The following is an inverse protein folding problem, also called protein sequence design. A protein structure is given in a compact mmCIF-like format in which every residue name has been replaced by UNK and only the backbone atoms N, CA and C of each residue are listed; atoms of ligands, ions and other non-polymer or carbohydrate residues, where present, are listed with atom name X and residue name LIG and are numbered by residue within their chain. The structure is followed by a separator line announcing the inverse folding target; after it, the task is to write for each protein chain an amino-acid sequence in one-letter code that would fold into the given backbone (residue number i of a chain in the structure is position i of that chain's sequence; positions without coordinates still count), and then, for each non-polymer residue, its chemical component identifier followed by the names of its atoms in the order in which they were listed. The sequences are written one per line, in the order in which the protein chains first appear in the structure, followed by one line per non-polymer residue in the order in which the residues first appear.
data_IF_950774738972
#
_entry.id   IF_950774738972
#
_cell.length_a   1.000
_cell.length_b   1.000
_cell.length_c   1.000
_cell.angle_alpha   90.00
_cell.angle_beta   90.00
_cell.angle_gamma   90.00
#
_symmetry.space_group_name_H-M   'P 1'
#
loop_
_entity.id
_entity.type
_entity.pdbx_description
1 polymer ?
#
# COMPACT_ATOMS: atom_id res chain seq x y z
N UNK A 1 5.98 7.83 25.63
CA UNK A 1 4.54 7.14 25.89
C UNK A 1 3.53 7.09 24.09
N UNK A 2 3.54 8.40 23.58
CA UNK A 2 2.58 8.27 22.34
C UNK A 2 3.37 7.25 21.17
N UNK A 3 4.87 7.34 21.19
CA UNK A 3 5.26 6.28 19.89
C UNK A 3 5.08 5.18 20.05
N UNK A 4 5.11 4.52 21.69
CA UNK A 4 4.64 3.04 21.70
C UNK A 4 3.15 2.85 21.62
N UNK A 5 2.33 3.83 22.51
CA UNK A 5 0.22 3.85 21.80
C UNK A 5 0.43 3.53 20.18
N UNK A 6 1.27 4.61 19.50
CA UNK A 6 0.79 4.17 18.00
C UNK A 6 1.58 2.77 17.23
N UNK A 7 2.35 2.15 18.46
CA UNK A 7 3.17 0.90 17.70
C UNK A 7 2.21 -0.40 17.90
N UNK A 8 1.64 0.30 19.37
CA UNK A 8 0.59 -0.60 19.73
C UNK A 8 -0.62 -0.71 18.75
N UNK A 9 -0.97 0.22 18.70
CA UNK A 9 -2.22 0.24 17.41
C UNK A 9 -2.16 0.20 16.60
N UNK A 10 -0.97 0.36 15.61
CA UNK A 10 -0.29 -0.27 14.21
C UNK A 10 -0.67 -2.01 14.41
N UNK A 11 0.15 -2.28 15.71
CA UNK A 11 -0.24 -4.19 15.56
C UNK A 11 -0.91 -4.31 15.86
N UNK A 12 -2.48 -4.13 16.71
CA UNK A 12 -3.92 -4.14 16.63
C UNK A 12 -4.25 -4.43 15.17
N UNK A 13 -4.12 -3.43 14.43
CA UNK A 13 -4.95 -3.39 13.20
C UNK A 13 -3.87 -4.11 11.63
N UNK A 14 -2.75 -4.55 12.55
CA UNK A 14 -1.46 -5.59 11.82
C UNK A 14 -1.91 -7.25 12.21
N UNK A 15 -2.49 -7.21 13.03
CA UNK A 15 -3.14 -8.86 13.78
C UNK A 15 -4.42 -9.06 12.81
N UNK A 16 -4.35 -10.03 12.06
CA UNK A 16 -6.04 -10.77 11.41
C UNK A 16 -6.88 -10.93 12.40
N UNK A 17 -7.37 -10.47 13.64
CA UNK A 17 -8.35 -10.32 14.47
C UNK A 17 -9.78 -10.39 13.43
N UNK A 18 -9.34 -11.69 13.20
CA UNK A 18 -10.74 -12.57 12.36
C UNK A 18 -11.44 -11.10 11.84
N UNK A 19 -11.08 -11.37 10.45
CA UNK A 19 -11.40 -11.19 9.18
C UNK A 19 -12.35 -11.92 9.32
N UNK A 20 -12.68 -13.28 9.66
CA UNK A 20 -13.46 -14.26 10.36
C UNK A 20 -14.57 -14.14 11.42
N UNK A 21 -15.48 -13.30 11.22
CA UNK A 21 -16.79 -13.19 11.64
C UNK A 21 -16.41 -11.76 13.15
N UNK A 22 -17.68 -10.72 12.76
CA UNK A 22 -17.57 -9.94 13.96
C UNK A 22 -17.71 -10.03 15.25
N UNK A 23 -16.77 -10.85 15.94
CA UNK A 23 -17.14 -11.14 17.19
C UNK A 23 -16.74 -9.65 18.38
N UNK A 24 -17.80 -9.68 19.23
CA UNK A 24 -17.57 -8.78 20.23
C UNK A 24 -16.70 -7.75 20.46
N UNK A 25 -15.81 -8.86 20.43
CA UNK A 25 -14.26 -8.65 21.05
C UNK A 25 -13.65 -7.75 20.23
N UNK A 26 -14.02 -7.80 19.04
CA UNK A 26 -13.30 -7.32 17.52
C UNK A 26 -13.81 -5.94 17.36
N UNK A 27 -15.20 -5.86 17.81
CA UNK A 27 -16.27 -4.08 17.69
C UNK A 27 -15.30 -3.61 18.49
N UNK A 28 -15.28 -4.19 20.18
CA UNK A 28 -14.63 -3.51 21.31
C UNK A 28 -13.56 -2.95 21.32
N UNK A 29 -12.42 -4.06 20.93
CA UNK A 29 -11.35 -3.14 20.29
C UNK A 29 -11.23 -2.38 19.31
N UNK A 30 -11.87 -2.01 17.89
CA UNK A 30 -11.98 -1.50 16.94
C UNK A 30 -11.99 0.12 17.95
N UNK A 31 -13.24 -0.15 18.60
CA UNK A 31 -13.97 1.08 18.91
C UNK A 31 -12.74 2.07 19.72
N UNK A 32 -12.27 0.94 20.56
CA UNK A 32 -10.77 1.74 21.50
C UNK A 32 -10.08 2.70 21.25
N UNK A 33 -9.54 1.96 19.62
CA UNK A 33 -8.73 2.33 18.88
C UNK A 33 -9.10 3.45 18.23
N UNK A 34 -10.18 3.79 17.63
CA UNK A 34 -11.04 4.48 17.07
C UNK A 34 -11.22 5.86 18.12
N UNK A 35 -11.82 5.26 19.51
CA UNK A 35 -11.63 6.45 20.45
C UNK A 35 -10.41 6.86 20.65
N UNK A 36 -9.64 6.37 20.51
CA UNK A 36 -8.21 6.42 21.13
C UNK A 36 -7.64 7.61 19.89
N UNK A 37 -7.93 7.57 18.60
CA UNK A 37 -7.36 7.87 17.31
C UNK A 37 -8.27 9.01 17.55
N UNK A 38 -9.67 9.46 17.73
CA UNK A 38 -10.22 10.69 18.06
C UNK A 38 -9.73 11.51 18.78
N UNK A 39 -9.73 11.19 20.13
CA UNK A 39 -9.21 11.70 21.17
C UNK A 39 -7.60 12.35 20.87
N UNK A 40 -6.69 11.95 19.96
CA UNK A 40 -5.61 12.33 20.00
C UNK A 40 -5.61 13.41 18.49
N UNK A 41 -6.60 13.27 18.17
CA UNK A 41 -6.87 14.13 16.41
C UNK A 41 -7.55 15.32 17.40
N UNK A 42 -8.94 15.37 18.39
CA UNK A 42 -9.22 16.91 18.98
C UNK A 42 -8.16 17.89 18.95
N UNK A 43 -7.30 18.05 19.32
CA UNK A 43 -6.11 19.14 19.20
C UNK A 43 -5.52 19.80 18.03
N UNK A 44 -6.02 18.53 16.87
CA UNK A 44 -5.63 18.72 15.82
C UNK A 44 -6.40 18.89 14.50
N UNK A 45 -7.87 19.49 15.25
CA UNK A 45 -8.71 19.56 14.01
C UNK A 45 -8.60 20.30 13.03
N UNK A 46 -8.11 21.59 13.09
CA UNK A 46 -7.56 22.23 11.76
C UNK A 46 -6.71 22.13 11.15
N UNK A 47 -5.27 21.08 11.11
CA UNK A 47 -4.42 20.74 10.72
C UNK A 47 -5.56 19.43 9.89
N UNK A 48 -6.11 18.63 10.24
CA UNK A 48 -6.82 17.69 9.69
C UNK A 48 -8.13 18.09 8.96
N UNK A 49 -8.80 19.19 9.27
CA UNK A 49 -9.60 19.73 8.06
C UNK A 49 -8.67 20.34 6.66
N UNK A 50 -7.59 21.12 6.97
CA UNK A 50 -6.95 21.37 5.97
C UNK A 50 -5.96 19.98 5.43
N UNK A 51 -5.88 19.13 5.87
CA UNK A 51 -5.35 17.72 5.26
C UNK A 51 -6.12 17.58 4.16
N UNK A 52 -7.45 17.17 4.87
CA UNK A 52 -8.78 16.44 4.07
C UNK A 52 -9.38 17.27 3.13
N UNK A 53 -9.08 18.75 2.69
CA UNK A 53 -9.26 19.65 1.83
C UNK A 53 -8.01 19.77 1.05
N UNK A 54 -6.70 19.24 1.44
CA UNK A 54 -5.44 19.63 0.39
C UNK A 54 -5.72 18.42 -0.47
N UNK A 55 -6.30 17.10 -0.24
CA UNK A 55 -6.82 15.73 -1.00
C UNK A 55 -8.29 15.50 -1.11
N UNK A 56 -8.37 16.42 -1.69
CA UNK A 56 -9.90 15.90 -2.27
C UNK A 56 -10.59 14.55 -2.77
N UNK A 57 -9.63 14.22 -3.42
CA UNK A 57 -9.94 12.93 -4.24
C UNK A 57 -10.16 11.86 -3.31
N UNK A 58 -9.03 12.06 -2.30
CA UNK A 58 -8.95 10.68 -1.24
C UNK A 58 -10.10 11.03 -0.51
N UNK A 59 -10.13 12.60 -0.14
CA UNK A 59 -11.59 12.19 0.89
C UNK A 59 -12.93 12.16 0.36
N UNK A 60 -13.24 12.35 -1.15
CA UNK A 60 -14.53 12.00 -1.76
C UNK A 60 -14.36 10.77 -1.84
N UNK A 61 -13.42 9.82 -1.65
CA UNK A 61 -13.89 8.18 -2.13
C UNK A 61 -13.79 7.76 -0.52
N UNK A 62 -12.47 8.08 0.73
CA UNK A 62 -13.36 7.89 1.68
C UNK A 62 -14.77 8.19 2.38
N UNK A 63 -15.40 9.46 1.63
CA UNK A 63 -16.70 9.53 2.32
C UNK A 63 -18.31 8.68 1.10
N UNK A 64 -17.17 8.11 -0.25
CA UNK A 64 -18.57 7.44 -0.88
C UNK A 64 -18.25 5.81 -0.10
N UNK A 65 -16.79 5.37 0.08
CA UNK A 65 -17.19 3.80 0.67
C UNK A 65 -17.94 3.92 2.58
N UNK A 66 -18.04 5.27 2.85
CA UNK A 66 -18.58 5.35 4.41
C UNK A 66 -19.87 5.28 3.84
N UNK A 67 -20.58 6.19 2.45
CA UNK A 67 -21.62 5.96 2.33
C UNK A 67 -22.36 4.82 1.55
N UNK A 68 -21.47 4.01 1.18
CA UNK A 68 -21.73 2.76 0.60
C UNK A 68 -22.93 1.79 1.50
N UNK A 69 -22.60 1.90 2.75
CA UNK A 69 -23.54 1.41 3.34
C UNK A 69 -25.21 1.30 3.13
N UNK A 70 -25.56 2.89 2.51
CA UNK A 70 -26.57 3.59 2.30
C UNK A 70 -27.55 2.50 1.16
N UNK A 71 -26.69 2.03 0.43
CA UNK A 71 -27.18 1.35 -0.32
C UNK A 71 -27.27 -0.20 -0.24
N UNK A 72 -26.61 -0.69 0.82
CA UNK A 72 -26.10 -1.92 1.14
C UNK A 72 -27.69 -2.71 0.76
N UNK A 73 -28.08 -3.83 0.30
CA UNK A 73 -29.00 -4.25 0.15
C UNK A 73 -29.34 -5.90 0.97
N UNK A 74 -27.99 -6.58 0.46
CA UNK A 74 -28.05 -7.86 1.20
C UNK A 74 -28.15 -8.16 2.83
N UNK A 75 -26.95 -7.15 3.07
CA UNK A 75 -26.19 -7.66 4.68
C UNK A 75 -25.87 -6.18 4.97
N UNK A 76 -27.40 -5.18 5.21
CA UNK A 76 -26.60 -3.92 5.74
C UNK A 76 -25.61 -3.62 7.23
N UNK A 77 -26.29 -4.88 8.42
CA UNK A 77 -25.71 -4.42 9.44
C UNK A 77 -24.11 -4.83 9.19
N UNK A 78 -23.41 -6.07 8.51
CA UNK A 78 -22.20 -6.17 7.87
C UNK A 78 -21.67 -5.33 7.24
N UNK A 79 -22.45 -4.49 6.58
CA UNK A 79 -21.86 -2.77 5.95
C UNK A 79 -21.46 -2.01 6.96
N UNK A 80 -22.70 -2.03 7.73
CA UNK A 80 -22.47 -0.98 8.50
C UNK A 80 -21.17 -1.22 9.40
N UNK A 81 -21.21 -2.16 9.78
CA UNK A 81 -19.86 -2.67 10.68
C UNK A 81 -17.94 -2.66 10.00
N UNK A 82 -17.83 -2.62 8.88
CA UNK A 82 -17.16 -2.67 7.91
C UNK A 82 -17.28 -1.22 7.53
N UNK A 83 -18.27 -0.65 7.40
CA UNK A 83 -17.94 1.10 7.67
C UNK A 83 -16.89 1.52 8.35
N UNK A 84 -17.91 1.35 9.81
CA UNK A 84 -17.03 1.30 11.19
C UNK A 84 -15.19 1.24 11.00
N UNK A 85 -15.39 -0.24 10.73
CA UNK A 85 -13.74 -0.41 11.02
C UNK A 85 -12.99 0.36 9.81
N UNK A 86 -13.62 0.93 8.37
CA UNK A 86 -13.29 1.39 7.57
C UNK A 86 -12.66 2.99 8.05
N UNK A 87 -13.68 3.21 8.55
CA UNK A 87 -13.27 4.87 9.69
C UNK A 87 -12.06 4.96 10.24
N UNK A 88 -12.54 3.64 11.03
CA UNK A 88 -11.39 3.54 12.09
C UNK A 88 -9.76 3.33 11.71
N UNK A 89 -10.16 2.65 10.53
CA UNK A 89 -8.36 2.90 9.86
C UNK A 89 -7.73 4.09 9.50
N UNK A 90 -8.77 4.67 8.51
CA UNK A 90 -8.93 6.06 8.24
C UNK A 90 -8.72 6.82 9.03
N UNK A 91 -9.13 7.08 10.37
CA UNK A 91 -9.04 7.83 11.12
C UNK A 91 -7.46 7.80 11.71
N UNK A 92 -7.18 6.50 12.30
CA UNK A 92 -6.19 6.34 12.54
C UNK A 92 -4.42 6.57 10.96
N UNK A 93 -5.09 6.42 10.19
CA UNK A 93 -3.85 6.52 8.96
C UNK A 93 -3.74 8.52 9.09
N UNK A 94 -5.50 9.25 9.16
CA UNK A 94 -5.07 10.75 9.58
C UNK A 94 -4.10 10.73 10.63
N UNK A 95 -4.48 10.07 12.04
CA UNK A 95 -3.67 10.42 13.23
C UNK A 95 -2.31 10.70 12.80
N UNK A 96 -1.49 9.24 11.67
CA UNK A 96 0.00 9.26 11.58
C UNK A 96 0.37 10.92 10.84
N UNK A 97 -0.28 11.11 9.67
CA UNK A 97 0.01 12.47 8.57
C UNK A 97 0.34 13.12 9.64
N UNK A 98 -0.82 13.34 10.70
CA UNK A 98 -0.93 15.04 11.11
C UNK A 98 0.01 14.70 12.52
N UNK A 99 0.56 13.95 13.03
CA UNK A 99 1.56 13.64 13.92
C UNK A 99 2.73 13.65 14.04
N UNK A 100 3.08 12.79 12.77
CA UNK A 100 4.70 12.78 12.33
C UNK A 100 4.85 13.26 10.96
N UNK A 101 6.37 13.16 10.90
CA UNK A 101 6.90 13.39 9.30
C UNK A 101 6.60 12.54 8.37
N UNK A 102 7.26 11.84 7.41
CA UNK A 102 7.13 11.44 6.61
C UNK A 102 8.10 10.05 7.07
N UNK A 103 8.94 10.55 7.84
CA UNK A 103 10.55 9.40 8.38
C UNK A 103 9.75 8.84 9.23
N UNK A 104 9.53 9.62 10.04
CA UNK A 104 8.54 9.57 11.45
C UNK A 104 7.28 8.04 11.10
N UNK A 105 6.52 8.50 10.36
CA UNK A 105 5.60 7.49 9.64
C UNK A 105 6.30 6.12 9.17
N UNK A 106 7.13 6.41 8.38
CA UNK A 106 8.11 5.40 7.65
C UNK A 106 8.71 4.03 8.80
N UNK A 107 9.20 4.99 10.04
CA UNK A 107 9.90 4.55 10.86
C UNK A 107 8.80 3.74 11.89
N UNK A 108 8.17 4.20 12.07
CA UNK A 108 6.69 3.10 12.97
C UNK A 108 6.04 2.24 12.08
N UNK A 109 5.87 2.16 10.55
CA UNK A 109 5.38 0.84 9.82
C UNK A 109 6.63 0.07 9.71
N UNK A 110 7.76 0.51 9.73
CA UNK A 110 9.31 -0.31 9.43
C UNK A 110 9.15 -1.26 11.28
N UNK A 111 9.17 -0.40 12.26
CA UNK A 111 9.21 -1.27 13.51
C UNK A 111 8.16 -2.29 13.76
N UNK A 112 6.69 -1.80 13.31
CA UNK A 112 5.70 -3.14 13.93
C UNK A 112 5.82 -4.14 12.83
N UNK A 113 6.35 -3.51 11.57
CA UNK A 113 6.43 -5.08 10.91
C UNK A 113 7.13 -5.78 11.35
N UNK A 114 8.78 -5.20 11.82
CA UNK A 114 9.67 -6.08 12.60
C UNK A 114 9.44 -6.65 13.67
N UNK A 115 8.51 -6.54 14.36
CA UNK A 115 7.85 -7.13 16.17
C UNK A 115 6.94 -7.65 15.15
N UNK A 116 6.01 -7.77 14.09
CA UNK A 116 5.40 -8.64 13.28
C UNK A 116 6.09 -9.72 13.19
N UNK A 117 7.25 -9.92 12.49
CA UNK A 117 7.70 -10.56 11.94
C UNK A 117 8.69 -11.42 13.19
N UNK A 118 9.22 -10.86 14.45
CA UNK A 118 9.49 -11.98 15.57
C UNK A 118 7.90 -12.30 16.24
N UNK A 119 6.89 -11.55 16.46
CA UNK A 119 6.20 -11.95 16.82
C UNK A 119 5.59 -13.81 16.14
N UNK A 120 5.48 -13.44 14.79
CA UNK A 120 5.49 -14.85 14.24
C UNK A 120 6.13 -15.90 14.24
N UNK A 121 7.39 -15.58 14.27
CA UNK A 121 8.65 -16.66 14.41
C UNK A 121 8.29 -17.42 16.01
N UNK A 122 7.71 -16.78 17.03
CA UNK A 122 7.95 -16.83 17.97
C UNK A 122 6.39 -17.82 17.94
N UNK A 123 5.42 -17.33 17.53
CA UNK A 123 3.81 -18.24 17.21
C UNK A 123 4.77 -19.57 16.66
N UNK A 124 5.43 -19.89 15.85
CA UNK A 124 5.90 -21.05 15.01
C UNK A 124 6.27 -22.12 16.41
N UNK A 125 7.35 -21.51 16.84
CA UNK A 125 8.27 -21.80 17.75
C UNK A 125 7.81 -22.46 19.15
N UNK A 126 7.29 -21.69 19.81
CA UNK A 126 5.79 -22.19 20.99
C UNK A 126 4.92 -22.98 20.94
N UNK A 127 4.03 -22.27 20.13
CA UNK A 127 2.62 -22.71 19.67
C UNK A 127 2.47 -23.14 18.22
N UNK A 128 3.41 -24.24 17.68
CA UNK A 128 3.00 -24.71 16.53
C UNK A 128 1.88 -25.50 16.05
N UNK A 129 0.95 -25.75 16.86
CA UNK A 129 -0.61 -26.14 16.17
C UNK A 129 -1.31 -24.70 15.76
N UNK A 130 -0.93 -23.97 16.56
CA UNK A 130 -1.71 -22.61 15.88
C UNK A 130 -0.99 -22.18 15.06
N UNK A 131 0.36 -21.93 14.62
CA UNK A 131 1.25 -21.62 13.83
C UNK A 131 1.41 -22.03 12.88
N UNK A 132 1.09 -23.29 12.02
CA UNK A 132 1.13 -23.90 11.51
C UNK A 132 0.03 -24.49 10.86
N UNK A 133 -0.20 -24.41 9.81
CA UNK A 133 -1.26 -25.24 9.22
C UNK A 133 -1.29 -26.53 9.02
N UNK A 134 -2.63 -26.92 9.18
CA UNK A 134 -3.41 -28.31 9.60
C UNK A 134 -3.84 -29.02 8.78
N UNK A 135 -4.57 -28.38 7.99
CA UNK A 135 -5.60 -28.49 7.26
C UNK A 135 -5.21 -29.71 5.61
N UNK A 136 -5.61 -30.29 4.93
CA UNK A 136 -5.06 -31.52 3.93
C UNK A 136 -4.74 -30.24 2.77
N UNK A 137 -5.10 -28.81 2.37
CA UNK A 137 -4.76 -28.21 1.37
C UNK A 137 -3.60 -27.03 1.85
N UNK A 138 -3.11 -27.20 2.57
CA UNK A 138 -1.65 -26.50 3.65
C UNK A 138 -0.98 -26.84 4.48
N UNK A 139 -1.08 -28.37 4.64
CA UNK A 139 -0.56 -29.01 5.56
C UNK A 139 0.83 -28.51 5.74
N UNK A 140 1.58 -28.25 6.92
CA UNK A 140 2.78 -27.89 7.25
C UNK A 140 3.66 -26.55 6.78
N UNK A 141 2.78 -25.79 6.14
CA UNK A 141 2.66 -23.90 5.83
C UNK A 141 2.71 -23.10 7.22
N UNK A 142 3.42 -22.43 7.45
CA UNK A 142 3.47 -21.27 8.44
C UNK A 142 2.73 -20.50 8.01
N UNK A 143 1.62 -20.20 9.09
CA UNK A 143 0.86 -18.83 8.70
C UNK A 143 1.03 -17.70 10.02
N UNK A 144 2.10 -18.16 11.18
CA UNK A 144 2.03 -17.85 12.47
C UNK A 144 1.25 -16.70 12.72
N UNK A 145 1.28 -16.03 13.94
CA UNK A 145 -0.35 -15.09 14.51
C UNK A 145 -1.07 -14.67 12.70
N UNK A 146 -0.11 -14.90 12.07
CA UNK A 146 -1.17 -14.00 11.05
C UNK A 146 -2.29 -14.85 10.12
N UNK A 147 -2.33 -15.78 11.11
CA UNK A 147 -3.34 -16.62 10.52
C UNK A 147 -3.99 -17.22 9.05
N UNK A 148 -2.86 -16.54 8.34
CA UNK A 148 -2.84 -16.93 6.78
C UNK A 148 -1.83 -17.31 5.79
N UNK A 149 -1.18 -18.39 5.30
CA UNK A 149 -0.07 -18.13 4.57
C UNK A 149 0.39 -17.46 3.67
N UNK A 150 -0.37 -16.87 3.14
CA UNK A 150 -0.92 -15.41 2.34
C UNK A 150 -0.45 -14.29 3.18
N UNK A 151 -1.43 -14.18 4.18
CA UNK A 151 -1.03 -12.59 4.92
C UNK A 151 0.55 -12.82 5.80
N UNK A 152 1.42 -13.68 6.35
CA UNK A 152 2.34 -13.73 6.73
C UNK A 152 3.37 -13.50 5.62
N UNK A 153 3.07 -13.87 4.07
CA UNK A 153 3.92 -13.68 3.13
C UNK A 153 3.96 -12.29 2.80
N UNK A 154 3.00 -11.78 2.61
CA UNK A 154 2.82 -10.14 2.26
C UNK A 154 3.53 -9.28 3.64
N UNK A 155 3.54 -9.46 4.66
CA UNK A 155 3.97 -8.52 5.88
C UNK A 155 5.08 -9.04 5.94
N UNK A 156 5.91 -10.57 6.13
CA UNK A 156 7.15 -10.81 5.52
C UNK A 156 7.89 -9.95 4.63
N UNK A 157 7.22 -9.68 3.33
CA UNK A 157 7.56 -9.13 1.89
C UNK A 157 8.07 -7.46 2.25
N UNK A 158 6.70 -6.85 3.38
CA UNK A 158 7.48 -5.91 3.39
C UNK A 158 8.42 -5.42 4.39
N UNK A 159 8.63 -6.37 5.04
CA UNK A 159 9.61 -6.66 6.06
C UNK A 159 11.13 -6.28 5.70
N UNK A 160 10.68 -7.56 5.04
CA UNK A 160 12.61 -7.62 4.16
C UNK A 160 13.02 -6.81 2.72
N UNK A 161 11.69 -6.51 2.45
CA UNK A 161 12.27 -5.01 1.27
C UNK A 161 12.32 -3.76 1.77
N UNK A 162 11.72 -2.93 3.56
CA UNK A 162 12.26 -2.37 4.19
C UNK A 162 14.07 -2.77 4.77
N UNK A 163 14.12 -3.89 5.49
CA UNK A 163 15.25 -3.94 5.61
C UNK A 163 16.50 -3.86 4.89
N UNK A 164 16.27 -4.43 3.50
CA UNK A 164 16.97 -4.77 2.39
C UNK A 164 17.17 -2.89 2.22
N UNK A 165 16.74 -1.99 2.42
CA UNK A 165 16.61 -0.39 1.84
C UNK A 165 17.17 -0.15 3.00
N UNK A 166 17.62 -0.28 4.27
CA UNK A 166 17.60 0.02 5.45
C UNK A 166 19.40 -0.39 5.66
N UNK A 167 19.53 -1.20 5.08
CA UNK A 167 20.84 -1.62 4.89
C UNK A 167 21.91 -1.00 4.10
N UNK A 168 21.17 -0.85 3.09
CA UNK A 168 22.00 0.08 2.36
C UNK A 168 21.99 1.43 2.57
N UNK A 169 21.29 2.09 3.83
CA UNK A 169 21.13 3.39 4.40
C UNK A 169 22.90 3.37 5.10
N UNK A 170 23.17 2.14 5.58
CA UNK A 170 24.76 1.73 6.08
C UNK A 170 24.10 1.87 7.85
N UNK A 171 23.74 2.20 8.31
CA UNK A 171 23.52 2.30 9.93
C UNK A 171 22.79 0.76 10.26
N UNK A 172 23.35 0.39 11.42
CA UNK A 172 22.69 -0.88 12.04
C UNK A 172 22.88 -2.20 11.04
N UNK A 173 24.02 -2.30 10.48
CA UNK A 173 23.91 -3.34 9.16
C UNK A 173 23.29 -4.79 9.86
N UNK A 174 24.25 -5.17 11.22
CA UNK A 174 24.16 -6.15 11.24
C UNK A 174 22.45 -6.49 12.02
N UNK A 175 21.50 -5.76 12.38
CA UNK A 175 20.37 -5.94 12.45
C UNK A 175 19.51 -5.99 11.46
N UNK A 176 19.63 -5.22 10.51
CA UNK A 176 19.09 -4.88 8.97
C UNK A 176 19.47 -6.44 8.82
N UNK A 177 20.55 -7.46 8.71
CA UNK A 177 20.47 -8.82 8.16
C UNK A 177 20.16 -9.95 8.73
N UNK A 178 19.90 -9.61 10.13
CA UNK A 178 19.00 -10.49 10.49
C UNK A 178 17.61 -10.79 10.47
N UNK A 179 17.06 -9.20 10.42
CA UNK A 179 15.41 -8.97 10.13
C UNK A 179 15.63 -9.64 8.25
N UNK A 180 16.42 -9.54 7.59
CA UNK A 180 15.91 -10.18 6.01
C UNK A 180 16.10 -11.69 6.14
N UNK A 181 17.37 -12.07 6.32
CA UNK A 181 17.59 -13.31 7.08
C UNK A 181 16.44 -13.96 7.65
N UNK A 182 15.35 -13.48 8.90
CA UNK A 182 14.55 -13.82 9.02
C UNK A 182 13.08 -13.60 8.58
N UNK A 183 12.74 -12.84 7.89
CA UNK A 183 12.14 -12.76 6.85
C UNK A 183 12.15 -13.42 5.62
N UNK A 184 13.28 -13.50 5.13
CA UNK A 184 13.43 -14.81 3.91
C UNK A 184 13.07 -16.46 4.36
N UNK A 185 13.08 -16.70 5.39
CA UNK A 185 13.07 -17.90 6.41
C UNK A 185 11.61 -17.93 6.16
N UNK A 186 10.84 -16.56 6.91
CA UNK A 186 9.27 -16.85 7.21
C UNK A 186 8.66 -17.27 5.53
N UNK A 187 9.45 -16.28 4.79
CA UNK A 187 8.59 -16.32 3.15
C UNK A 187 8.99 -17.72 2.44
N UNK A 188 9.94 -18.20 2.97
CA UNK A 188 10.51 -19.48 2.24
C UNK A 188 9.29 -20.45 2.86
N UNK A 189 9.26 -20.24 4.49
CA UNK A 189 8.15 -21.52 5.25
C UNK A 189 6.82 -21.15 5.04
N UNK A 190 5.74 -19.80 4.30
CA UNK A 190 4.71 -19.77 4.06
C UNK A 190 4.49 -20.46 2.49
N UNK A 191 5.48 -20.64 1.67
CA UNK A 191 5.33 -20.81 0.19
C UNK A 191 4.07 -19.72 -0.42
N UNK A 192 3.95 -18.85 -0.14
CA UNK A 192 3.10 -18.24 -0.89
C UNK A 192 3.46 -17.55 -2.29
N UNK A 193 3.39 -17.91 -3.29
CA UNK A 193 3.76 -17.70 -4.73
C UNK A 193 3.71 -16.03 -4.79
N UNK A 194 2.64 -15.65 -4.92
CA UNK A 194 2.26 -14.15 -4.65
C UNK A 194 3.22 -13.61 -4.12
N UNK A 195 3.66 -13.94 -2.71
CA UNK A 195 4.57 -13.04 -1.80
C UNK A 195 5.93 -13.17 -2.58
N UNK A 196 6.53 -14.69 -2.53
CA UNK A 196 7.87 -14.83 -3.26
C UNK A 196 7.59 -13.71 -4.45
N UNK A 197 6.96 -14.11 -5.65
CA UNK A 197 7.27 -13.49 -6.92
C UNK A 197 7.06 -11.69 -6.79
N UNK A 198 6.20 -10.85 -5.38
CA UNK A 198 6.32 -9.58 -5.61
C UNK A 198 7.36 -9.40 -4.45
N UNK A 199 7.96 -10.23 -3.70
CA UNK A 199 9.22 -9.74 -2.90
C UNK A 199 10.60 -9.77 -4.09
N UNK A 200 10.42 -10.57 -5.18
CA UNK A 200 11.87 -10.55 -6.20
C UNK A 200 11.54 -9.74 -7.21
N UNK A 201 10.22 -9.06 -7.40
CA UNK A 201 9.87 -7.79 -8.33
C UNK A 201 10.51 -6.80 -7.78
N UNK A 202 10.48 -6.38 -6.32
CA UNK A 202 10.44 -5.11 -5.86
C UNK A 202 11.29 -4.68 -5.14
N UNK A 203 12.27 -6.30 -4.99
CA UNK A 203 13.93 -6.36 -4.69
C UNK A 203 14.56 -5.83 -5.71
N UNK A 204 14.36 -6.69 -6.96
CA UNK A 204 14.78 -5.99 -8.38
C UNK A 204 14.49 -4.30 -8.50
N UNK A 205 13.14 -3.83 -8.25
CA UNK A 205 12.89 -2.68 -8.26
C UNK A 205 13.78 -1.71 -7.62
N UNK A 206 14.39 -2.10 -6.16
CA UNK A 206 14.93 -1.53 -5.32
C UNK A 206 16.77 -1.80 -5.68
N UNK A 207 17.30 -2.75 -6.32
CA UNK A 207 18.24 -2.62 -6.86
C UNK A 207 19.09 -1.69 -7.77
N UNK A 208 17.29 -1.55 -9.19
CA UNK A 208 17.22 -1.02 -10.03
C UNK A 208 17.53 0.70 -9.72
N UNK A 209 16.93 1.04 -8.49
CA UNK A 209 16.92 2.47 -8.38
C UNK A 209 18.21 2.91 -7.40
N UNK A 210 18.62 2.30 -6.59
CA UNK A 210 19.72 2.55 -6.40
C UNK A 210 21.08 2.23 -7.27
N UNK A 211 21.38 0.98 -8.38
CA UNK A 211 22.05 1.23 -8.81
C UNK A 211 21.81 2.41 -9.85
N UNK A 212 20.88 2.79 -10.66
CA UNK A 212 20.53 3.91 -11.60
C UNK A 212 20.86 5.18 -11.09
N UNK A 213 21.07 5.24 -9.90
CA UNK A 213 21.39 7.06 -9.15
C UNK A 213 22.57 6.65 -8.89
N UNK A 214 23.46 5.18 -8.86
CA UNK A 214 25.32 5.99 -9.42
C UNK A 214 25.61 5.85 -10.86
N UNK A 215 24.73 5.64 -11.74
CA UNK A 215 25.12 6.22 -13.07
C UNK A 215 24.93 7.71 -13.32
N UNK A 216 26.11 7.74 -13.53
CA UNK A 216 26.44 9.57 -13.79
C UNK A 216 26.41 9.92 -15.37
N UNK A 217 26.51 9.10 -15.96
CA UNK A 217 26.67 9.16 -17.80
C UNK A 217 24.99 9.13 -18.35
N UNK A 218 24.71 10.41 -18.88
CA UNK A 218 23.25 10.37 -19.98
C UNK A 218 23.07 9.15 -20.55
N UNK A 219 23.79 8.62 -21.54
CA UNK A 219 23.91 7.60 -22.38
C UNK A 219 23.76 6.45 -21.80
N UNK A 220 24.58 5.89 -20.36
CA UNK A 220 23.85 4.96 -19.99
C UNK A 220 23.13 4.67 -19.09
N UNK A 221 22.50 6.09 -17.97
CA UNK A 221 21.00 5.88 -18.15
C UNK A 221 20.14 5.54 -19.00
N UNK A 222 20.03 5.94 -20.50
CA UNK A 222 19.05 5.65 -21.23
C UNK A 222 19.34 4.49 -21.57
N UNK A 223 20.47 3.51 -21.92
CA UNK A 223 20.78 2.06 -21.83
C UNK A 223 20.25 1.30 -21.11
N UNK A 224 20.39 1.83 -19.53
CA UNK A 224 20.05 0.65 -18.61
C UNK A 224 18.60 1.23 -18.24
N UNK A 225 17.69 2.07 -18.63
CA UNK A 225 16.47 1.93 -18.92
C UNK A 225 15.96 1.14 -19.84
N UNK A 226 15.98 0.99 -21.26
CA UNK A 226 16.08 0.84 -22.22
C UNK A 226 16.06 -0.90 -22.57
N UNK A 227 17.10 -1.00 -21.84
CA UNK A 227 17.54 -3.02 -21.55
C UNK A 227 16.63 -3.32 -20.21
N UNK A 228 16.20 -2.48 -18.91
CA UNK A 228 15.16 -2.89 -18.25
C UNK A 228 14.03 -2.95 -19.15
N UNK A 229 13.92 -2.12 -19.44
CA UNK A 229 12.11 -2.23 -20.32
C UNK A 229 12.50 -3.51 -21.43
N UNK A 230 12.92 -3.70 -22.19
CA UNK A 230 13.38 -4.85 -23.10
C UNK A 230 13.52 -5.82 -22.21
N UNK A 231 14.00 -6.57 -20.96
CA UNK A 231 14.14 -7.59 -20.06
C UNK A 231 12.19 -7.54 -19.56
N UNK A 232 11.71 -6.32 -18.82
CA UNK A 232 10.28 -6.84 -18.82
C UNK A 232 9.42 -7.26 -19.68
N UNK A 233 9.52 -6.28 -20.79
CA UNK A 233 8.79 -6.91 -22.06
C UNK A 233 9.13 -8.27 -22.73
N UNK A 234 10.33 -9.21 -22.58
CA UNK A 234 10.78 -10.49 -22.94
C UNK A 234 10.46 -11.31 -21.72
N UNK A 235 10.27 -10.59 -20.82
CA UNK A 235 9.73 -11.44 -19.38
C UNK A 235 8.23 -11.73 -19.41
N UNK A 236 7.45 -10.73 -19.97
CA UNK A 236 5.53 -10.86 -20.28
C UNK A 236 5.82 -11.76 -21.04
N UNK A 237 6.14 -11.81 -22.85
CA UNK A 237 6.01 -12.57 -23.58
C UNK A 237 6.78 -13.92 -23.54
N UNK A 238 7.70 -14.14 -22.31
CA UNK A 238 8.03 -15.41 -22.15
C UNK A 238 6.41 -16.08 -21.27
N UNK A 239 6.31 -15.37 -20.25
CA UNK A 239 5.36 -15.92 -19.36
C UNK A 239 3.87 -15.91 -20.30
N UNK A 240 3.73 -15.31 -21.24
CA UNK A 240 2.54 -15.77 -21.57
C UNK A 240 2.66 -16.83 -22.46
N UNK A 241 4.31 -17.37 -23.45
CA UNK A 241 4.34 -18.46 -24.37
C UNK A 241 4.72 -19.70 -23.62
N UNK A 242 5.23 -19.32 -22.61
CA UNK A 242 5.82 -20.49 -21.70
C UNK A 242 4.91 -21.11 -20.60
N UNK A 243 4.54 -19.82 -19.88
CA UNK A 243 3.61 -20.08 -18.61
C UNK A 243 2.69 -21.52 -17.88
N UNK A 244 2.14 -22.02 -19.09
CA UNK A 244 1.07 -23.06 -19.17
C UNK A 244 2.55 -24.11 -18.84
N UNK A 245 3.25 -24.49 -19.58
CA UNK A 245 4.67 -25.39 -19.78
C UNK A 245 5.02 -25.28 -18.31
N UNK A 246 5.62 -23.82 -17.74
CA UNK A 246 6.47 -24.17 -16.84
C UNK A 246 5.32 -24.61 -15.59
N UNK A 247 3.94 -24.12 -15.25
CA UNK A 247 3.24 -24.63 -13.89
C UNK A 247 2.71 -25.68 -14.00
N UNK A 248 2.64 -26.69 -15.13
CA UNK A 248 2.48 -28.02 -15.59
C UNK A 248 3.41 -28.45 -14.60
N UNK A 249 4.58 -28.33 -15.05
CA UNK A 249 5.65 -29.32 -14.30
C UNK A 249 6.33 -29.01 -12.76
N UNK A 250 5.16 -27.42 -12.54
CA UNK A 250 5.35 -27.37 -10.97
C UNK A 250 4.21 -27.98 -10.29
N UNK A 251 3.35 -29.50 -11.13
CA UNK A 251 1.64 -29.29 -10.49
C UNK A 251 1.02 -28.09 -10.19
N UNK A 252 0.79 -27.33 -11.37
CA UNK A 252 -0.09 -26.01 -10.95
C UNK A 252 -0.50 -25.75 -12.33
N UNK A 253 -1.86 -25.73 -12.09
CA UNK A 253 -2.07 -24.93 -13.97
C UNK A 253 -2.37 -23.53 -13.66
N UNK A 254 -2.17 -23.22 -14.92
CA UNK A 254 -1.99 -21.53 -15.16
C UNK A 254 -3.53 -20.67 -14.88
N UNK A 255 -4.20 -21.50 -14.93
CA UNK A 255 -5.36 -21.13 -14.61
C UNK A 255 -5.46 -20.65 -12.58
N UNK A 256 -5.06 -19.66 -12.62
CA UNK A 256 -4.86 -19.03 -11.29
C UNK A 256 -5.13 -19.78 -10.04
N UNK A 257 -5.14 -20.94 -9.82
CA UNK A 257 -5.70 -22.08 -8.94
C UNK A 257 -7.23 -21.88 -8.60
N UNK A 258 -8.47 -22.09 -9.39
CA UNK A 258 -9.44 -21.84 -9.51
C UNK A 258 -9.98 -19.97 -9.56
N UNK A 259 -9.23 -19.28 -9.37
CA UNK A 259 -9.67 -17.82 -9.95
C UNK A 259 -10.53 -17.42 -10.95
N UNK A 260 -10.42 -18.50 -12.19
CA UNK A 260 -10.77 -18.12 -13.25
C UNK A 260 -12.64 -17.96 -13.43
N UNK A 261 -13.07 -19.80 -12.50
CA UNK A 261 -13.91 -20.06 -12.06
C UNK A 261 -14.66 -19.49 -10.66
N UNK A 262 -14.16 -18.50 -10.25
CA UNK A 262 -14.41 -17.60 -9.12
C UNK A 262 -15.03 -16.24 -9.40
N UNK A 263 -14.37 -15.55 -10.45
CA UNK A 263 -14.09 -14.80 -11.09
C UNK A 263 -15.56 -14.46 -12.32
N UNK A 264 -16.10 -15.68 -13.12
CA UNK A 264 -16.94 -16.52 -13.76
C UNK A 264 -18.39 -16.54 -12.77
N UNK A 265 -17.96 -17.03 -11.23
CA UNK A 265 -19.16 -17.09 -10.89
C UNK A 265 -20.17 -15.84 -10.43
N UNK A 266 -18.72 -15.07 -10.03
CA UNK A 266 -19.18 -13.34 -9.64
C UNK A 266 -19.54 -12.57 -10.71
N UNK A 267 -19.40 -13.06 -12.27
CA UNK A 267 -19.89 -11.87 -12.96
C UNK A 267 -21.00 -11.16 -13.06
N UNK A 268 -22.52 -11.87 -13.11
CA UNK A 268 -23.54 -11.75 -12.44
C UNK A 268 -23.45 -10.39 -11.54
N UNK A 269 -22.96 -11.07 -10.57
CA UNK A 269 -23.14 -10.23 -9.18
C UNK A 269 -22.77 -8.73 -9.63
N UNK A 270 -21.22 -8.37 -10.57
CA UNK A 270 -20.98 -7.23 -11.08
C UNK A 270 -21.98 -6.67 -12.03
N UNK A 271 -22.28 -7.44 -12.39
CA UNK A 271 -23.34 -6.72 -13.81
C UNK A 271 -24.62 -6.46 -13.27
N UNK A 272 -24.70 -7.00 -12.10
CA UNK A 272 -26.40 -6.81 -11.02
C UNK A 272 -26.36 -4.91 -10.78
N UNK A 273 -24.97 -4.89 -10.29
CA UNK A 273 -24.67 -3.51 -9.14
C UNK A 273 -23.89 -2.83 -9.95
N UNK A 274 -23.18 -2.82 -11.17
CA UNK A 274 -22.02 -2.26 -12.37
C UNK A 274 -21.54 -0.94 -11.46
N UNK A 275 -22.20 0.04 -11.33
CA UNK A 275 -21.83 1.24 -10.93
C UNK A 275 -21.55 1.72 -9.73
N UNK A 276 -22.72 0.97 -8.57
CA UNK A 276 -22.25 1.47 -7.55
C UNK A 276 -22.14 0.60 -5.98
N UNK A 277 -22.33 -0.71 -6.73
CA UNK A 277 -21.81 -2.20 -6.02
C UNK A 277 -23.00 -2.00 -5.26
N UNK A 278 -22.27 -3.09 -4.51
CA UNK A 278 -23.72 -4.29 -3.61
C UNK A 278 -23.58 -3.16 -2.23
N UNK A 279 -22.65 -2.30 -2.21
CA UNK A 279 -22.34 -1.66 -0.42
C UNK A 279 -21.21 -2.15 0.13
N UNK A 280 -19.76 -1.70 0.78
CA UNK A 280 -18.81 -2.32 1.11
C UNK A 280 -18.81 -3.20 2.14
N UNK A 281 -18.39 -4.60 1.67
CA UNK A 281 -18.59 -5.70 2.97
C UNK A 281 -19.85 -6.41 2.50
N UNK A 282 -20.67 -5.92 2.22
CA UNK A 282 -22.35 -6.06 2.17
C UNK A 282 -22.66 -7.49 1.20
N UNK A 283 -21.35 -7.49 0.10
CA UNK A 283 -22.04 -9.13 -0.69
C UNK A 283 -20.95 -10.16 -0.36
N UNK A 284 -19.90 -9.64 0.11
CA UNK A 284 -18.97 -10.88 0.73
C UNK A 284 -19.63 -11.56 2.21
N UNK A 285 -20.23 -11.10 2.94
CA UNK A 285 -21.15 -11.27 4.68
C UNK A 285 -21.82 -12.98 4.02
N UNK A 286 -22.53 -12.46 3.37
CA UNK A 286 -23.62 -13.69 2.87
C UNK A 286 -22.95 -15.04 2.25
N UNK A 287 -21.24 -15.05 2.08
CA UNK A 287 -20.43 -15.99 1.68
C UNK A 287 -20.85 -16.51 0.36
N UNK A 288 -20.89 -15.95 -0.55
CA UNK A 288 -21.63 -16.50 -2.04
C UNK A 288 -20.65 -17.54 -2.46
N UNK A 289 -21.75 -18.72 -2.83
CA UNK A 289 -21.34 -19.93 -3.37
C UNK A 289 -21.27 -20.20 -4.81
N UNK A 290 -19.72 -20.25 -5.26
CA UNK A 290 -19.72 -20.90 -6.15
C UNK A 290 -20.03 -22.96 -6.69
N UNK A 291 -20.24 -23.16 -7.83
CA UNK A 291 -19.58 -24.30 -8.42
C UNK A 291 -19.03 -24.83 -9.44
N UNK A 292 -17.93 -25.23 -8.80
CA UNK A 292 -16.71 -25.40 -10.15
C UNK A 292 -16.16 -26.84 -9.46
N UNK A 293 -16.38 -27.68 -11.01
CA UNK A 293 -16.24 -29.08 -11.04
C UNK A 293 -16.92 -30.20 -10.24
N UNK A 294 -18.34 -29.35 -9.78
CA UNK A 294 -19.15 -30.02 -8.97
C UNK A 294 -18.79 -29.84 -7.50
N UNK A 295 -17.99 -29.38 -7.36
CA UNK A 295 -17.95 -28.99 -5.99
C UNK A 295 -18.20 -27.64 -5.42
N UNK A 296 -19.02 -27.34 -4.43
CA UNK A 296 -19.22 -26.02 -3.77
C UNK A 296 -18.46 -25.26 -2.92
N UNK A 297 -17.96 -24.13 -3.35
CA UNK A 297 -17.06 -23.20 -2.36
C UNK A 297 -17.60 -22.11 -2.14
N UNK A 298 -17.52 -22.11 -0.75
CA UNK A 298 -18.14 -20.84 -0.35
C UNK A 298 -16.89 -19.80 -0.37
N UNK A 299 -17.51 -18.44 -1.05
CA UNK A 299 -16.44 -17.16 -1.18
C UNK A 299 -16.18 -16.12 -0.23
N UNK A 300 -15.21 -16.21 0.32
CA UNK A 300 -15.01 -14.74 1.16
C UNK A 300 -14.66 -13.46 0.67
N UNK A 301 -13.56 -13.48 -0.41
CA UNK A 301 -13.45 -12.69 -1.48
C UNK A 301 -13.10 -12.95 -3.45
N UNK A 302 -12.79 -12.22 -3.97
CA UNK A 302 -12.44 -12.81 -5.64
C UNK A 302 -11.04 -13.06 -5.59
N UNK A 303 -10.13 -13.19 -4.80
CA UNK A 303 -8.70 -13.01 -4.74
C UNK A 303 -7.76 -11.99 -5.68
N UNK A 304 -8.45 -10.90 -5.93
CA UNK A 304 -8.58 -9.93 -6.71
C UNK A 304 -9.27 -8.39 -6.45
N UNK A 305 -8.23 -7.81 -5.31
CA UNK A 305 -9.00 -6.61 -4.81
C UNK A 305 -9.80 -5.32 -5.70
N UNK A 306 -9.03 -5.44 -7.07
CA UNK A 306 -9.68 -4.48 -8.14
C UNK A 306 -11.05 -5.23 -8.39
N UNK A 307 -11.58 -6.79 -8.26
CA UNK A 307 -12.71 -6.75 -8.33
C UNK A 307 -13.64 -6.79 -7.51
N UNK A 308 -12.67 -7.02 -6.19
CA UNK A 308 -13.64 -6.98 -4.42
C UNK A 308 -13.80 -5.27 -4.62
N UNK A 309 -13.26 -4.49 -5.21
CA UNK A 309 -13.72 -3.11 -5.08
C UNK A 309 -14.99 -2.97 -6.02
N UNK A 310 -14.98 -3.50 -7.15
CA UNK A 310 -15.92 -3.44 -8.00
C UNK A 310 -17.55 -3.87 -7.57
N UNK A 311 -17.37 -5.18 -6.92
CA UNK A 311 -18.40 -5.61 -6.07
C UNK A 311 -18.60 -4.65 -5.19
N UNK A 312 -17.97 -4.14 -4.28
CA UNK A 312 -18.46 -3.77 -2.99
C UNK A 312 -18.78 -2.16 -3.53
N UNK A 313 -17.97 -1.77 -4.32
CA UNK A 313 -18.51 -0.23 -4.21
C UNK A 313 -18.85 0.42 -5.98
N UNK A 314 -18.75 -0.89 -6.61
CA UNK A 314 -18.97 -0.47 -8.25
C UNK A 314 -17.78 -0.38 -8.84
N UNK A 315 -18.37 0.46 -10.21
CA UNK A 315 -17.03 0.78 -10.94
C UNK A 315 -16.80 2.60 -11.03
N UNK A 316 -17.35 2.85 -9.94
CA UNK A 316 -16.96 3.96 -9.54
C UNK A 316 -16.31 4.33 -9.08
N UNK A 317 -16.55 3.43 -7.85
CA UNK A 317 -15.67 3.54 -6.50
C UNK A 317 -14.06 2.90 -7.01
N UNK A 318 -14.03 1.72 -7.89
CA UNK A 318 -12.94 1.19 -8.33
C UNK A 318 -12.27 1.94 -9.43
N UNK A 319 -12.92 2.82 -10.34
CA UNK A 319 -12.48 4.15 -10.62
C UNK A 319 -11.55 5.23 -10.01
N UNK A 320 -12.39 5.39 -8.92
CA UNK A 320 -11.58 6.44 -7.97
C UNK A 320 -10.27 6.33 -7.72
N UNK A 321 -10.60 4.68 -7.16
CA UNK A 321 -9.20 4.27 -6.51
C UNK A 321 -7.88 4.18 -7.22
N UNK A 322 -8.52 3.78 -8.82
CA UNK A 322 -7.16 3.81 -9.76
C UNK A 322 -6.92 5.34 -9.70
N UNK A 323 -7.81 5.52 -10.08
CA UNK A 323 -7.51 7.39 -10.43
C UNK A 323 -6.40 8.18 -9.30
N UNK A 324 -6.50 7.88 -8.16
CA UNK A 324 -5.99 8.57 -6.73
C UNK A 324 -4.92 7.48 -6.76
N UNK A 325 -4.31 6.38 -7.11
CA UNK A 325 -3.13 5.48 -7.43
C UNK A 325 -2.53 6.43 -8.07
N UNK A 326 -2.85 6.45 -9.64
CA UNK A 326 -2.08 7.05 -10.54
C UNK A 326 -1.54 8.27 -10.49
N UNK A 327 -2.87 9.51 -9.96
CA UNK A 327 -2.31 10.84 -9.34
C UNK A 327 -1.00 10.67 -8.62
N UNK A 328 -1.30 9.86 -7.42
CA UNK A 328 -0.21 9.69 -6.54
C UNK A 328 0.96 9.13 -6.87
N UNK A 329 0.89 7.80 -7.92
CA UNK A 329 2.29 7.48 -8.39
C UNK A 329 3.05 8.54 -9.29
N UNK A 330 2.01 9.02 -10.50
CA UNK A 330 2.49 10.63 -11.22
C UNK A 330 3.17 11.61 -10.45
N UNK A 331 2.98 11.89 -8.82
CA UNK A 331 2.88 12.88 -8.35
C UNK A 331 4.63 12.17 -7.03
N UNK A 332 5.04 11.01 -7.38
CA UNK A 332 5.79 10.43 -6.58
C UNK A 332 7.50 11.27 -6.89
N UNK A 333 8.15 11.30 -5.71
CA UNK A 333 9.46 11.98 -6.28
C UNK A 333 10.07 11.54 -5.36
N UNK A 334 11.21 11.05 -5.76
CA UNK A 334 12.56 10.43 -5.23
C UNK A 334 13.82 11.22 -5.24
N UNK A 335 13.55 12.03 -4.09
CA UNK A 335 14.55 13.31 -3.99
C UNK A 335 16.10 12.88 -2.98
N UNK A 336 16.98 13.36 -3.48
CA UNK A 336 18.79 13.05 -2.69
C UNK A 336 18.14 12.94 -1.28
N UNK A 337 17.59 14.08 -0.59
CA UNK A 337 17.25 14.21 0.46
C UNK A 337 16.10 13.03 0.68
N UNK A 338 16.71 12.49 2.14
CA UNK A 338 15.73 11.39 2.34
C UNK A 338 15.52 10.01 1.79
N UNK A 339 15.98 9.88 0.66
CA UNK A 339 16.11 9.11 -0.60
C UNK A 339 15.60 7.62 0.32
N UNK A 340 16.48 6.64 1.29
CA UNK A 340 15.85 5.60 1.63
C UNK A 340 14.45 5.59 2.27
N UNK A 341 13.74 6.68 2.91
CA UNK A 341 12.38 6.92 3.55
C UNK A 341 11.34 6.86 2.47
N UNK A 342 11.89 7.84 1.28
CA UNK A 342 11.07 7.42 -0.51
C UNK A 342 11.37 6.41 -0.93
N UNK A 343 12.11 5.70 -0.89
CA UNK A 343 12.29 4.55 -1.61
C UNK A 343 11.17 3.35 -0.97
N UNK A 344 11.58 3.38 0.61
CA UNK A 344 10.72 2.60 1.41
C UNK A 344 8.83 2.78 0.91
N UNK A 345 8.53 4.40 0.84
CA UNK A 345 7.16 4.87 0.99
C UNK A 345 6.81 4.50 -0.70
N UNK A 346 7.99 4.32 -1.74
CA UNK A 346 7.12 3.50 -3.17
C UNK A 346 7.41 2.37 -2.74
N UNK A 347 8.28 1.92 -1.90
CA UNK A 347 8.00 0.04 -2.55
C UNK A 347 6.63 -0.05 -1.56
N UNK A 348 6.35 0.40 -0.56
CA UNK A 348 5.35 -0.04 0.16
C UNK A 348 4.13 0.10 -0.98
N UNK A 349 3.75 1.54 -1.54
CA UNK A 349 2.75 1.66 -2.40
C UNK A 349 2.39 1.11 -3.70
N UNK A 350 3.76 0.50 -4.39
CA UNK A 350 3.96 -0.20 -5.32
C UNK A 350 3.36 -1.80 -5.10
N UNK A 351 3.75 -2.16 -3.89
CA UNK A 351 3.35 -3.20 -3.52
C UNK A 351 2.10 -3.46 -2.74
N UNK A 352 1.53 -2.73 -2.60
CA UNK A 352 -0.46 -2.26 -2.23
C UNK A 352 -0.86 -2.57 -3.95
N UNK A 353 -0.27 -1.59 -4.76
CA UNK A 353 -0.91 -1.78 -6.46
C UNK A 353 -0.91 -2.95 -6.59
N UNK A 354 0.41 -3.80 -6.92
CA UNK A 354 0.93 -5.14 -7.37
C UNK A 354 0.01 -5.80 -6.75
N UNK A 355 -0.25 -5.98 -5.21
CA UNK A 355 -0.50 -7.48 -4.73
C UNK A 355 -2.29 -6.88 -4.84
N UNK A 356 -2.88 -5.95 -5.23
CA UNK A 356 -4.36 -6.17 -5.65
C UNK A 356 -4.23 -6.93 -6.83
N UNK A 357 -4.00 -6.80 -7.72
CA UNK A 357 -3.92 -7.72 -9.11
C UNK A 357 -4.09 -9.21 -8.40
N UNK A 358 -3.62 -9.46 -7.41
CA UNK A 358 -3.31 -11.17 -6.88
C UNK A 358 -3.97 -11.60 -6.18
N UNK A 359 -4.58 -10.29 -4.68
CA UNK A 359 -5.18 -10.60 -3.47
C UNK A 359 -5.87 -9.55 -3.25
N UNK A 360 -6.82 -10.31 -2.65
CA UNK A 360 -7.92 -9.36 -2.34
C UNK A 360 -7.97 -8.65 -0.47
N UNK A 361 -6.67 -7.89 -0.57
CA UNK A 361 -6.18 -7.27 0.73
C UNK A 361 -6.37 -6.01 1.01
N UNK A 362 -6.68 -4.83 -0.27
CA UNK A 362 -6.39 -3.11 -0.16
C UNK A 362 -7.66 -3.18 1.12
N UNK A 363 -8.97 -3.71 1.39
CA UNK A 363 -10.25 -2.87 2.04
C UNK A 363 -10.21 -4.21 2.91
N UNK A 364 -10.21 -5.57 2.93
CA UNK A 364 -10.69 -6.74 2.82
C UNK A 364 -10.26 -6.64 4.17
N UNK A 365 -8.95 -7.29 4.23
CA UNK A 365 -8.38 -8.37 4.90
C UNK A 365 -7.42 -7.67 6.33
N UNK A 366 -6.84 -7.10 5.74
CA UNK A 366 -5.65 -5.98 6.61
C UNK A 366 -5.52 -4.25 6.64
N UNK A 367 -6.32 -3.94 7.70
CA UNK A 367 -6.23 -2.59 8.45
C UNK A 367 -4.82 -1.68 7.47
N UNK A 368 -3.72 -2.19 7.83
CA UNK A 368 -2.25 -2.04 7.83
C UNK A 368 -2.28 -1.45 6.13
N UNK A 369 -2.73 -2.22 5.49
CA UNK A 369 -2.31 -1.73 3.89
C UNK A 369 -3.41 -0.18 3.73
N UNK A 370 -4.61 -0.06 4.71
CA UNK A 370 -5.21 1.17 3.85
C UNK A 370 -4.74 1.90 4.70
N UNK A 371 -4.17 1.72 5.79
CA UNK A 371 -3.66 3.07 6.66
C UNK A 371 -2.17 3.26 6.12
N UNK A 372 -1.24 2.64 5.04
CA UNK A 372 0.02 2.80 4.33
C UNK A 372 -0.37 3.87 3.18
N UNK A 373 -1.36 3.00 2.55
CA UNK A 373 -1.99 3.67 1.15
C UNK A 373 -2.28 5.38 1.59
N UNK A 374 -2.87 5.26 2.59
CA UNK A 374 -3.37 6.78 3.23
C UNK A 374 -2.40 7.77 3.53
N UNK A 375 -1.34 7.20 4.50
CA UNK A 375 -0.14 7.97 4.83
C UNK A 375 0.76 8.32 3.62
N UNK A 376 0.67 7.34 2.54
CA UNK A 376 1.82 7.48 1.43
C UNK A 376 0.98 8.92 0.26
N UNK A 377 -0.15 8.55 0.27
CA UNK A 377 -1.11 9.34 -0.38
C UNK A 377 -0.82 10.77 -0.10
N UNK A 378 -1.14 10.63 1.10
CA UNK A 378 -1.27 12.20 1.56
C UNK A 378 0.44 13.30 2.01
N UNK A 379 1.31 11.96 2.08
CA UNK A 379 2.83 12.51 2.00
C UNK A 379 3.58 12.72 0.73
N UNK A 380 3.20 12.10 0.06
CA UNK A 380 3.27 12.25 -1.37
C UNK A 380 2.58 14.01 -2.02
N UNK A 381 1.18 13.97 -1.71
CA UNK A 381 0.19 15.21 -2.02
C UNK A 381 1.21 16.73 -1.38
N UNK A 382 1.42 16.27 0.02
CA UNK A 382 2.17 17.26 1.07
C UNK A 382 3.25 17.87 0.13
N UNK A 383 4.10 16.78 0.19
CA UNK A 383 5.59 16.66 -0.53
C UNK A 383 5.59 17.77 -1.95
N UNK A 384 4.56 17.31 -2.71
CA UNK A 384 4.53 17.71 -4.07
C UNK A 384 3.93 19.22 -4.13
N UNK A 385 3.01 19.36 -3.18
CA UNK A 385 2.73 20.94 -3.17
C UNK A 385 4.20 21.81 -2.75
N UNK A 386 4.55 21.36 -1.66
CA UNK A 386 5.76 22.25 -1.42
C UNK A 386 7.24 22.08 -2.51
N UNK A 387 7.20 21.56 -3.46
CA UNK A 387 8.14 21.52 -4.59
C UNK A 387 7.45 22.80 -5.62
N UNK A 388 6.56 22.60 -5.97
CA UNK A 388 5.71 23.63 -6.53
C UNK A 388 6.15 24.76 -5.90
N UNK A 389 5.37 25.07 -4.56
CA UNK A 389 5.78 26.22 -4.36
C UNK A 389 6.66 27.05 -4.02
N UNK A 390 7.90 26.02 -3.81
CA UNK A 390 9.50 26.04 -3.94
C UNK A 390 9.72 26.32 -5.67
N UNK A 391 9.43 26.56 -6.36
CA UNK A 391 9.52 26.44 -7.52
C UNK A 391 8.70 28.06 -8.27
N UNK A 392 7.81 27.92 -8.15
CA UNK A 392 7.22 29.41 -8.17
C UNK A 392 7.91 30.60 -7.09
N UNK A 393 8.16 30.59 -6.28
CA UNK A 393 9.24 31.37 -5.53
C UNK A 393 10.33 31.95 -5.98
N UNK A 394 10.95 30.37 -6.80
CA UNK A 394 12.36 30.50 -6.95
C UNK A 394 12.31 30.92 -8.22
N UNK A 395 11.09 31.29 -9.24
CA UNK A 395 11.10 31.73 -10.33
C UNK A 395 10.90 33.43 -10.57
N UNK A 396 9.96 33.74 -9.26
CA UNK A 396 9.66 34.81 -8.69
C UNK A 396 10.83 35.86 -8.87
N UNK A 397 11.58 34.87 -7.95
CA UNK A 397 13.03 36.07 -7.53
C UNK A 397 13.74 36.13 -8.44
N UNK A 398 13.96 35.10 -9.73
CA UNK A 398 14.30 35.16 -10.92
C UNK A 398 13.69 36.55 -12.14
N UNK A 399 12.62 36.75 -11.98
CA UNK A 399 11.79 37.66 -12.92
C UNK A 399 11.90 38.88 -12.03
N UNK A 400 12.01 38.86 -10.88
CA UNK A 400 12.72 40.01 -10.06
C UNK A 400 13.65 40.83 -10.13
N UNK A 401 14.63 39.61 -10.16
CA UNK A 401 16.08 40.03 -10.07
C UNK A 401 16.37 40.84 -11.49
N UNK A 402 15.84 40.57 -12.57
CA UNK A 402 15.64 40.59 -13.97
C UNK A 402 15.58 41.85 -14.36
N UNK A 403 14.48 42.24 -13.86
CA UNK A 403 13.91 43.98 -14.01
C UNK A 403 13.86 44.75 -12.92
N UNK A 404 15.16 44.44 -11.92
CA UNK A 404 16.03 45.01 -11.04
C UNK A 404 17.27 45.72 -12.24
N UNK A 405 18.07 44.26 -12.86
CA UNK A 405 18.61 44.68 -13.37
C UNK A 405 18.82 45.72 -14.65
N UNK A 406 17.65 45.27 -15.59
CA UNK A 406 17.32 45.98 -16.55
C UNK A 406 16.67 47.29 -16.15
N UNK A 407 16.33 47.39 -15.33
CA UNK A 407 16.03 48.98 -14.63
C UNK A 407 16.96 50.11 -14.18
N UNK A 408 17.92 49.18 -13.49
CA UNK A 408 19.57 49.59 -13.65
C UNK A 408 20.30 49.92 -14.71
N UNK A 409 19.95 49.36 -15.71
CA UNK A 409 21.14 49.34 -16.60
C UNK A 409 20.11 50.70 -17.82
N UNK A 410 19.06 51.03 -17.48
CA UNK A 410 18.15 52.05 -18.42
C UNK A 410 18.46 53.42 -17.25
N UNK A 411 18.32 53.40 -15.90
CA UNK A 411 18.82 54.18 -15.45
C UNK A 411 20.50 54.41 -15.79
N UNK A 412 21.48 53.87 -16.10
CA UNK A 412 22.80 54.18 -16.11
C UNK A 412 22.96 54.73 -17.25
N UNK A 413 22.25 54.50 -18.50
CA UNK A 413 22.49 55.09 -20.01
C UNK A 413 21.23 56.23 -20.07
N UNK A 414 20.66 56.81 -18.64
CA UNK A 414 20.53 58.29 -18.72
C UNK A 414 21.42 59.01 -17.79
N UNK A 415 21.98 58.92 -17.31
CA UNK A 415 23.29 59.37 -16.91
C UNK A 415 23.97 60.89 -17.58
N UNK A 416 23.87 61.66 -17.45
CA UNK A 416 24.43 63.21 -18.52
C UNK A 416 25.79 62.74 -18.91
N UNK A 417 26.34 62.72 -19.79
CA UNK A 417 27.67 62.51 -20.07
C UNK A 417 28.43 64.32 -19.37
N UNK A 418 29.02 64.09 -18.30
CA UNK A 418 29.62 65.82 -18.35
C UNK A 418 30.75 66.05 -19.04
N UNK A 419 31.01 66.56 -20.05
CA UNK A 419 32.13 67.04 -20.81
C UNK A 419 33.11 67.06 -19.73
N UNK A 420 34.09 66.47 -19.97
CA UNK A 420 35.50 66.76 -18.67
C UNK A 420 36.32 67.89 -19.61
N UNK A 421 36.79 68.42 -18.36
CA UNK A 421 37.38 69.91 -18.58
C UNK A 421 38.29 70.30 -19.73
#
# INVERSE_FOLDING_TARGET
MKTVLTVVGLLAFSIPYACQGLSPRVIAISLLILLFSYLMLLPSLKPLIATLADNPLLTLLMMYIAASCLWAEQEQTSSMLMVLKFVTFSTFGLYLVTHYTTQGCIRLLVITLSILSVLNLLAVVLVPSFAIHGGVEHTGLWKGISGHKNTLGTLSLLCFVSHVIYFFRGTRKALHVGFVLLNALLLIKCQSTTSLLLTSSLFMFILFILLFKRIRSVSLRGFFISSSCLLVLLGIVFAFSYGDAIASEFGKTTTLTGRTEIWQGIAGAIDSHYWFGHGYGSFWANRPSIYANGIRFDLTSSHSGFRDLWIDIGLTGMLATITLAMTTLFKFRIGKTDMYTWLTAAVFFLFIVLNNITDSRFLNSLAIYWIIFVVIVIKVQERHRQTVAEKEITTSIQHASITLETTNRTARKKEPRFPAP
#
